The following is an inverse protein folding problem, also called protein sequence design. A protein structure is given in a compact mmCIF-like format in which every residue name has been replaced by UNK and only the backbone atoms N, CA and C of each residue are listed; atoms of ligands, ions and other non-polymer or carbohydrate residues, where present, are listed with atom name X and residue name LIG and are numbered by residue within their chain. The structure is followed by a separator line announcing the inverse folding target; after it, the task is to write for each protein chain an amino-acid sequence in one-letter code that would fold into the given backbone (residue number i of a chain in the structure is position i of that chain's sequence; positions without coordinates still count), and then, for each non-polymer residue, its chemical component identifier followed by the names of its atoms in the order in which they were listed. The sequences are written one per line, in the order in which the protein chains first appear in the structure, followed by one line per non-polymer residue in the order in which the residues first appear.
data_IF_252503004544
#
_entry.id   IF_252503004544
#
_cell.length_a   1.000
_cell.length_b   1.000
_cell.length_c   1.000
_cell.angle_alpha   90.00
_cell.angle_beta   90.00
_cell.angle_gamma   90.00
#
_symmetry.space_group_name_H-M   'P 1'
#
loop_
_entity.id
_entity.type
_entity.pdbx_description
1 polymer ?
#
# COMPACT_ATOMS: atom_id res chain seq x y z
N UNK A 1 -33.74 -27.44 51.66
CA UNK A 1 -34.14 -26.62 50.17
C UNK A 1 -34.51 -24.84 50.48
N UNK A 2 -33.88 -23.57 50.50
CA UNK A 2 -33.79 -22.42 50.34
C UNK A 2 -33.33 -21.71 49.37
N UNK A 3 -33.48 -21.44 48.55
CA UNK A 3 -32.43 -20.48 47.45
C UNK A 3 -32.62 -19.07 47.73
N UNK A 4 -31.57 -18.48 48.33
CA UNK A 4 -31.58 -16.95 48.54
C UNK A 4 -31.65 -16.60 46.78
N UNK A 5 -31.92 -15.51 46.02
CA UNK A 5 -32.25 -14.67 45.29
C UNK A 5 -31.27 -14.19 45.32
N UNK A 6 -30.17 -13.84 44.94
CA UNK A 6 -29.43 -12.64 44.57
C UNK A 6 -30.42 -11.63 43.54
N UNK A 7 -30.64 -10.36 44.21
CA UNK A 7 -31.24 -9.22 43.38
C UNK A 7 -29.90 -8.63 42.63
N UNK A 8 -29.78 -9.04 40.89
CA UNK A 8 -29.31 -8.41 40.27
C UNK A 8 -29.98 -6.84 39.94
N UNK A 9 -29.32 -5.57 40.33
CA UNK A 9 -29.10 -4.61 40.04
C UNK A 9 -28.76 -4.15 38.83
N UNK A 10 -29.85 -3.89 38.07
CA UNK A 10 -29.93 -3.23 36.63
C UNK A 10 -29.30 -1.96 37.46
N UNK A 11 -27.91 -1.43 36.82
CA UNK A 11 -27.65 0.45 36.94
C UNK A 11 -28.30 0.41 35.72
N UNK A 12 -29.25 1.35 35.97
CA UNK A 12 -29.26 2.34 34.51
C UNK A 12 -28.40 3.48 34.67
N UNK A 13 -27.22 3.75 34.01
CA UNK A 13 -26.35 4.42 33.98
C UNK A 13 -26.76 5.56 33.75
N UNK A 14 -26.82 6.88 34.58
CA UNK A 14 -27.09 8.09 34.58
C UNK A 14 -26.22 8.70 33.33
N UNK A 15 -26.45 8.96 31.87
CA UNK A 15 -25.65 9.78 31.39
C UNK A 15 -25.80 11.12 31.54
N UNK A 16 -24.76 11.35 31.94
CA UNK A 16 -24.13 12.54 33.01
C UNK A 16 -23.55 13.48 31.60
N UNK A 17 -25.18 14.56 30.89
CA UNK A 17 -24.76 15.47 29.92
C UNK A 17 -23.11 16.45 29.78
N UNK A 18 -22.33 16.51 31.17
CA UNK A 18 -21.05 16.96 30.89
C UNK A 18 -20.02 15.82 29.95
N UNK A 19 -20.47 14.58 30.42
CA UNK A 19 -19.09 13.45 29.40
C UNK A 19 -19.66 13.53 27.85
N UNK A 20 -21.11 13.86 27.73
CA UNK A 20 -21.92 14.26 26.17
C UNK A 20 -21.35 15.23 25.90
N UNK A 21 -21.35 16.54 26.35
CA UNK A 21 -20.52 17.98 25.75
C UNK A 21 -19.38 17.28 25.86
N UNK A 22 -17.87 16.80 26.25
CA UNK A 22 -16.93 16.64 26.64
C UNK A 22 -16.19 15.71 25.36
N UNK A 23 -17.20 14.81 24.95
CA UNK A 23 -16.95 13.49 23.88
C UNK A 23 -17.57 14.73 22.47
N UNK A 24 -18.49 15.66 22.14
CA UNK A 24 -18.48 16.21 21.33
C UNK A 24 -17.83 17.41 20.84
N UNK A 25 -17.10 18.22 21.75
CA UNK A 25 -16.17 18.85 21.63
C UNK A 25 -14.74 17.69 21.48
N UNK A 26 -14.44 16.74 21.59
CA UNK A 26 -13.06 16.21 21.39
C UNK A 26 -13.16 15.97 19.94
N UNK A 27 -14.50 14.99 19.24
CA UNK A 27 -14.71 14.44 18.48
C UNK A 27 -15.14 15.46 17.01
N UNK A 28 -15.83 16.71 17.09
CA UNK A 28 -16.02 17.71 16.47
C UNK A 28 -14.99 18.71 16.50
N UNK A 29 -13.50 18.42 16.56
CA UNK A 29 -12.32 19.76 16.01
C UNK A 29 -12.14 19.80 14.80
N UNK A 30 -12.47 20.81 14.06
CA UNK A 30 -11.74 21.67 12.95
C UNK A 30 -10.63 21.12 12.28
N UNK A 31 -10.56 20.37 11.28
CA UNK A 31 -9.09 20.09 10.86
C UNK A 31 -8.85 21.27 10.15
N UNK A 32 -7.36 21.59 10.49
CA UNK A 32 -6.62 22.41 9.12
C UNK A 32 -6.93 22.24 7.76
N UNK A 33 -6.53 23.02 7.03
CA UNK A 33 -7.09 22.69 5.64
C UNK A 33 -5.15 21.52 5.02
N UNK A 34 -5.32 20.74 3.94
CA UNK A 34 -4.85 19.59 3.38
C UNK A 34 -4.28 20.56 2.24
N UNK A 35 -2.85 20.52 2.19
CA UNK A 35 -2.00 21.08 1.18
C UNK A 35 -2.86 20.75 -0.68
N UNK A 36 -2.88 21.56 -1.51
CA UNK A 36 -3.36 21.14 -2.34
C UNK A 36 -2.63 19.75 -3.60
N UNK A 37 -1.24 19.33 -3.48
CA UNK A 37 -0.41 18.68 -3.91
C UNK A 37 -0.25 17.26 -3.26
N UNK A 38 -1.33 16.80 -2.13
CA UNK A 38 -1.34 15.41 -1.58
C UNK A 38 -1.93 14.82 -2.28
N UNK A 39 -1.77 13.69 -2.45
CA UNK A 39 -2.49 12.66 -3.07
C UNK A 39 -3.95 12.04 -2.40
N UNK A 40 -4.98 11.81 -3.43
CA UNK A 40 -5.68 11.12 -1.97
C UNK A 40 -5.93 9.71 -2.49
N UNK A 41 -6.11 9.19 -1.36
CA UNK A 41 -6.23 7.50 -1.16
C UNK A 41 -7.55 6.85 -2.08
N UNK A 42 -6.72 6.26 -2.67
CA UNK A 42 -7.63 5.46 -3.72
C UNK A 42 -7.08 3.89 -4.17
N UNK A 43 -7.82 3.48 -4.48
CA UNK A 43 -7.38 1.27 -4.67
C UNK A 43 -7.24 1.87 -6.25
N UNK A 44 -7.21 0.46 -6.75
CA UNK A 44 -7.50 -0.32 -8.21
C UNK A 44 -8.72 -0.07 -8.04
N UNK A 45 -9.43 0.12 -9.76
CA UNK A 45 -10.36 0.39 -9.66
C UNK A 45 -10.82 -0.46 -10.39
N UNK A 46 -11.83 -2.02 -10.16
CA UNK A 46 -11.88 -3.24 -11.34
C UNK A 46 -12.86 -3.30 -12.09
N UNK A 47 -13.46 -1.63 -11.72
CA UNK A 47 -15.20 -1.62 -12.44
C UNK A 47 -14.77 -1.02 -13.94
N UNK A 48 -15.28 -1.46 -14.88
CA UNK A 48 -15.10 -1.04 -16.66
C UNK A 48 -15.01 -2.23 -17.23
N UNK A 49 -15.18 -1.69 -18.86
CA UNK A 49 -14.38 -3.17 -19.44
C UNK A 49 -13.44 -3.38 -20.28
N UNK A 50 -12.28 -2.45 -18.88
CA UNK A 50 -10.72 -2.54 -19.14
C UNK A 50 -10.31 -3.32 -18.58
N UNK A 51 -9.34 -4.58 -19.05
CA UNK A 51 -8.59 -5.63 -18.62
C UNK A 51 -8.01 -5.27 -17.03
N UNK A 52 -7.66 -5.60 -15.87
CA UNK A 52 -7.05 -4.92 -15.29
C UNK A 52 -5.55 -5.60 -15.26
N UNK A 53 -4.61 -5.32 -15.72
CA UNK A 53 -3.18 -5.67 -15.79
C UNK A 53 -2.69 -6.17 -14.31
N UNK A 54 -1.69 -6.61 -14.29
CA UNK A 54 -0.63 -7.20 -12.91
C UNK A 54 0.03 -5.46 -12.49
N UNK A 55 0.34 -4.65 -13.99
CA UNK A 55 1.05 -3.52 -13.51
C UNK A 55 0.10 -1.80 -13.14
N UNK A 56 -0.81 -2.52 -13.90
CA UNK A 56 -2.18 -1.47 -12.99
C UNK A 56 -2.48 -1.61 -11.39
N UNK A 57 -2.17 -2.74 -11.06
CA UNK A 57 -2.91 -3.21 -10.22
C UNK A 57 -1.58 -2.68 -9.09
N UNK A 58 -0.47 -3.01 -9.44
CA UNK A 58 1.11 -2.36 -8.60
C UNK A 58 1.14 -0.89 -8.68
N UNK A 59 0.89 -0.25 -9.94
CA UNK A 59 0.83 1.08 -10.37
C UNK A 59 -0.39 1.71 -8.82
N UNK A 60 -1.27 1.25 -9.05
CA UNK A 60 -2.73 1.39 -7.88
C UNK A 60 -2.01 1.48 -6.25
N UNK A 61 -0.96 0.67 -6.09
CA UNK A 61 -0.53 0.90 -4.48
C UNK A 61 0.60 1.69 -4.17
N UNK A 62 0.95 2.92 -5.00
CA UNK A 62 1.54 4.33 -4.63
C UNK A 62 0.19 5.01 -3.53
N UNK A 63 -1.36 5.15 -3.70
CA UNK A 63 -2.22 5.63 -3.24
C UNK A 63 -3.11 5.02 -2.56
N UNK A 64 -2.88 3.48 -2.35
CA UNK A 64 -3.51 2.54 -1.60
C UNK A 64 -3.17 2.81 -0.02
N UNK A 65 -2.27 3.46 0.05
CA UNK A 65 -1.64 3.13 1.79
C UNK A 65 -0.91 2.24 2.72
N UNK A 66 -0.56 2.33 4.07
CA UNK A 66 0.27 1.45 4.43
C UNK A 66 1.24 0.72 3.04
N UNK A 67 1.74 -0.50 3.75
CA UNK A 67 2.83 -0.67 3.03
C UNK A 67 2.73 -1.24 1.42
N UNK A 68 1.53 -1.21 1.00
CA UNK A 68 1.25 -1.10 -0.95
C UNK A 68 1.52 -0.11 -0.85
N UNK A 69 1.43 0.84 -0.56
CA UNK A 69 2.23 2.64 -0.95
C UNK A 69 3.93 2.49 -0.57
N UNK A 70 4.33 1.46 -0.05
CA UNK A 70 5.88 1.67 0.00
C UNK A 70 6.31 0.52 -1.03
N UNK A 71 5.75 -0.62 -1.61
CA UNK A 71 5.68 -1.40 -2.78
C UNK A 71 5.47 -0.77 -4.01
N UNK A 72 4.66 -0.09 -3.70
CA UNK A 72 4.51 1.08 -5.32
C UNK A 72 5.44 2.20 -5.30
N UNK A 73 6.24 2.49 -4.52
CA UNK A 73 7.30 3.11 -4.13
C UNK A 73 8.51 2.64 -4.19
N UNK A 74 8.78 1.30 -4.28
CA UNK A 74 9.86 0.50 -4.24
C UNK A 74 10.01 -0.04 -5.69
N UNK A 75 8.80 -0.46 -6.19
CA UNK A 75 8.51 -0.39 -7.73
C UNK A 75 9.22 0.70 -8.95
N UNK A 76 8.77 1.85 -8.29
CA UNK A 76 9.17 3.41 -9.19
C UNK A 76 10.99 3.50 -8.83
N UNK A 77 11.36 3.23 -7.67
CA UNK A 77 12.72 3.74 -7.51
C UNK A 77 13.44 2.63 -8.72
N UNK A 78 12.79 1.15 -8.31
CA UNK A 78 13.65 0.25 -9.53
C UNK A 78 13.48 0.53 -10.52
N UNK A 79 12.62 0.98 -11.22
CA UNK A 79 12.43 1.45 -12.91
C UNK A 79 13.46 2.43 -12.89
N UNK A 80 13.58 3.57 -12.03
CA UNK A 80 14.24 4.62 -12.05
C UNK A 80 15.58 4.29 -11.96
N UNK A 81 16.20 3.25 -11.01
CA UNK A 81 17.66 2.68 -11.00
C UNK A 81 17.51 2.13 -12.58
N UNK A 82 16.92 1.21 -13.21
CA UNK A 82 16.89 0.15 -14.44
C UNK A 82 16.97 1.51 -15.42
N UNK A 83 16.71 2.56 -15.68
CA UNK A 83 16.54 3.59 -16.03
C UNK A 83 18.21 4.29 -16.24
N UNK A 84 18.65 4.66 -15.32
CA UNK A 84 19.40 5.31 -15.46
C UNK A 84 20.98 4.26 -15.60
N UNK A 85 20.85 3.59 -15.40
CA UNK A 85 21.72 1.52 -15.87
C UNK A 85 21.61 2.58 -17.57
N UNK A 86 22.57 2.87 -18.00
CA UNK A 86 22.50 3.07 -19.74
C UNK A 86 22.38 1.59 -20.53
N UNK A 87 21.13 1.27 -20.69
CA UNK A 87 20.22 0.37 -21.55
C UNK A 87 20.23 0.52 -22.49
N UNK A 88 21.51 1.30 -23.49
CA UNK A 88 21.16 2.17 -24.70
C UNK A 88 22.61 1.38 -25.41
N UNK A 89 23.56 1.04 -24.33
CA UNK A 89 24.78 0.38 -24.85
C UNK A 89 24.32 -0.94 -25.27
N UNK A 90 24.69 -1.99 -26.29
CA UNK A 90 24.41 -3.60 -26.16
C UNK A 90 25.71 -3.85 -26.02
N UNK A 91 25.67 -4.68 -24.80
CA UNK A 91 26.99 -5.52 -24.01
C UNK A 91 27.31 -5.61 -25.56
N UNK A 92 29.11 -5.55 -25.00
CA UNK A 92 30.27 -6.06 -25.67
C UNK A 92 30.11 -7.70 -26.27
N UNK A 93 30.41 -7.98 -27.38
CA UNK A 93 30.37 -9.54 -27.32
C UNK A 93 31.40 -9.98 -26.06
N UNK A 94 32.80 -9.47 -25.47
CA UNK A 94 33.19 -9.78 -24.38
C UNK A 94 32.67 -9.54 -23.04
N UNK A 95 31.87 -8.58 -23.09
CA UNK A 95 31.05 -8.77 -21.96
C UNK A 95 29.70 -9.57 -21.85
N UNK A 96 29.14 -9.95 -22.54
CA UNK A 96 28.22 -11.22 -22.88
C UNK A 96 28.84 -12.49 -22.62
N UNK A 97 30.28 -12.94 -23.60
CA UNK A 97 30.95 -13.97 -23.00
C UNK A 97 31.19 -13.56 -21.29
N UNK A 98 31.67 -12.48 -20.55
CA UNK A 98 32.02 -12.64 -19.01
C UNK A 98 30.67 -12.78 -18.48
N UNK A 99 29.94 -12.44 -18.84
CA UNK A 99 28.68 -12.81 -17.72
C UNK A 99 27.90 -13.97 -17.76
N UNK A 100 28.54 -14.92 -18.65
CA UNK A 100 28.13 -16.36 -19.38
C UNK A 100 29.29 -17.37 -18.76
N UNK A 101 30.16 -16.47 -18.10
CA UNK A 101 31.54 -17.12 -17.87
C UNK A 101 31.51 -18.07 -16.51
N UNK A 102 30.51 -18.10 -15.57
CA UNK A 102 30.04 -18.59 -14.42
C UNK A 102 29.74 -19.87 -14.65
N UNK A 103 29.23 -19.89 -15.74
CA UNK A 103 27.94 -20.90 -16.26
C UNK A 103 26.44 -21.12 -15.68
N UNK A 104 26.21 -19.61 -14.82
CA UNK A 104 25.11 -19.21 -14.23
C UNK A 104 23.90 -19.03 -15.66
N UNK A 105 23.07 -20.04 -15.80
CA UNK A 105 21.70 -19.81 -16.62
C UNK A 105 20.39 -19.13 -15.36
N UNK A 106 20.21 -17.85 -15.53
CA UNK A 106 19.03 -17.43 -15.29
C UNK A 106 18.15 -18.33 -15.10
N UNK A 107 17.35 -18.74 -13.92
CA UNK A 107 15.88 -19.75 -13.50
C UNK A 107 14.82 -19.32 -14.98
N UNK A 108 14.94 -17.65 -14.94
CA UNK A 108 13.78 -17.21 -15.94
C UNK A 108 14.16 -17.03 -17.62
N UNK A 109 13.01 -17.21 -18.55
CA UNK A 109 13.63 -17.59 -20.03
C UNK A 109 13.35 -16.08 -20.34
N UNK A 110 13.22 -14.99 -19.52
CA UNK A 110 13.17 -13.36 -19.89
C UNK A 110 14.62 -12.83 -19.59
N UNK A 111 15.25 -13.41 -18.93
CA UNK A 111 16.38 -13.10 -18.16
C UNK A 111 17.63 -13.33 -19.11
N UNK A 112 17.38 -14.19 -20.55
CA UNK A 112 18.32 -14.05 -21.64
C UNK A 112 17.69 -13.16 -23.04
N UNK A 113 18.03 -12.71 -23.51
CA UNK A 113 17.85 -11.45 -24.88
C UNK A 113 18.24 -13.21 -25.88
N UNK A 114 16.94 -13.43 -26.67
CA UNK A 114 16.84 -14.24 -27.68
C UNK A 114 17.88 -13.95 -28.99
#
# INVERSE_FOLDING_TARGET
MQKTAAKVSVTTTKVSLTGLSSAHDAVMVHSAPVDEGMATVAGCMYEGDKAITAFDLISSFETSGFQATHLGRAARIIKNMLSWRLVQEDLTDEEQNELHADGWKPPFSWAVPE
#
